data_IF_335156725697
#
_entry.id   IF_335156725697
#
_cell.length_a   1.000
_cell.length_b   1.000
_cell.length_c   1.000
_cell.angle_alpha   90.00
_cell.angle_beta   90.00
_cell.angle_gamma   90.00
#
_symmetry.space_group_name_H-M   'P 1'
#
loop_
_entity.id
_entity.type
_entity.pdbx_description
1 polymer ?
#
# COMPACT_ATOMS: atom_id res chain seq x y z
N UNK A 1 10.36 11.61 39.70
CA UNK A 1 8.79 11.35 38.94
C UNK A 1 8.18 9.95 38.72
N UNK A 2 7.08 10.07 39.14
CA UNK A 2 6.38 8.16 39.34
C UNK A 2 6.26 7.97 37.65
N UNK A 3 7.00 6.60 37.45
CA UNK A 3 6.84 6.02 35.71
C UNK A 3 5.39 5.32 35.92
N UNK A 4 4.34 5.96 35.11
CA UNK A 4 3.33 5.05 34.84
C UNK A 4 3.69 4.23 33.65
N UNK A 5 3.68 2.62 34.44
CA UNK A 5 3.67 1.86 33.24
C UNK A 5 2.08 1.76 32.78
N UNK A 6 2.14 1.67 31.55
CA UNK A 6 0.90 1.23 30.93
C UNK A 6 1.23 -0.46 30.14
N UNK A 7 1.17 -1.49 31.64
CA UNK A 7 0.69 -2.81 30.90
C UNK A 7 -0.45 -2.57 30.08
N UNK A 8 -0.11 -2.92 28.81
CA UNK A 8 -1.20 -3.58 28.00
C UNK A 8 -1.55 -5.13 28.56
N UNK A 9 -2.67 -4.95 29.90
CA UNK A 9 -3.48 -6.38 30.01
C UNK A 9 -4.24 -6.87 29.05
N UNK A 10 -4.36 -7.64 28.95
CA UNK A 10 -5.37 -8.54 27.78
C UNK A 10 -6.58 -8.49 29.27
N UNK A 11 -8.05 -7.88 28.67
CA UNK A 11 -8.70 -8.08 30.13
C UNK A 11 -9.27 -9.52 29.21
N UNK A 12 -8.52 -10.85 29.96
CA UNK A 12 -8.90 -12.17 29.33
C UNK A 12 -10.45 -12.51 30.71
N UNK A 13 -11.71 -12.15 30.09
CA UNK A 13 -12.79 -12.81 30.54
C UNK A 13 -12.59 -13.86 30.77
N UNK A 14 -12.07 -14.56 31.97
CA UNK A 14 -11.73 -16.18 32.40
C UNK A 14 -12.84 -16.85 32.34
N UNK A 15 -13.32 -17.75 31.82
CA UNK A 15 -14.48 -18.64 31.83
C UNK A 15 -14.36 -19.69 31.04
N UNK A 16 -13.48 -20.69 31.67
CA UNK A 16 -13.49 -22.02 31.48
C UNK A 16 -14.18 -22.54 30.36
N UNK A 17 -13.96 -22.88 28.97
CA UNK A 17 -14.02 -24.23 28.25
C UNK A 17 -13.53 -23.88 26.72
N UNK A 18 -12.95 -25.41 26.25
CA UNK A 18 -12.07 -25.52 25.42
C UNK A 18 -12.53 -24.92 24.23
N UNK A 19 -11.94 -23.33 23.78
CA UNK A 19 -11.92 -22.88 22.16
C UNK A 19 -11.25 -22.11 22.22
N UNK A 20 -10.03 -22.18 20.99
CA UNK A 20 -9.44 -21.32 20.10
C UNK A 20 -9.85 -19.95 20.17
N UNK A 21 -9.59 -19.24 21.49
CA UNK A 21 -9.97 -17.54 21.08
C UNK A 21 -9.32 -16.79 20.24
N UNK A 22 -9.51 -16.63 19.40
CA UNK A 22 -9.20 -15.36 18.66
C UNK A 22 -9.28 -13.83 18.93
N UNK A 23 -8.65 -13.87 19.38
CA UNK A 23 -8.86 -12.36 20.22
C UNK A 23 -8.65 -11.16 19.71
N UNK A 24 -9.60 -10.65 19.16
CA UNK A 24 -9.64 -9.38 17.97
C UNK A 24 -9.74 -8.59 18.88
N UNK A 25 -8.50 -7.29 18.94
CA UNK A 25 -8.35 -6.26 19.51
C UNK A 25 -8.69 -5.25 18.74
N UNK A 26 -9.96 -4.33 18.95
CA UNK A 26 -10.77 -3.29 18.64
C UNK A 26 -9.48 -2.19 19.03
N UNK A 27 -8.45 -1.86 17.98
CA UNK A 27 -7.69 -0.76 18.34
C UNK A 27 -8.83 0.82 18.08
N UNK A 28 -9.17 1.26 19.30
CA UNK A 28 -9.22 3.07 18.92
C UNK A 28 -8.53 3.82 20.42
N UNK A 29 -7.10 3.72 19.29
CA UNK A 29 -5.70 4.40 19.92
C UNK A 29 -4.75 4.92 19.35
N UNK A 30 -4.05 5.80 20.07
CA UNK A 30 -2.89 6.41 19.53
C UNK A 30 -1.62 5.66 20.40
N UNK A 31 -0.83 5.61 19.38
CA UNK A 31 0.61 4.90 20.20
C UNK A 31 1.23 6.45 20.08
N UNK A 32 1.96 5.87 21.55
CA UNK A 32 2.50 7.12 21.94
C UNK A 32 4.10 6.48 22.40
N UNK A 33 4.80 7.38 22.29
CA UNK A 33 6.65 7.57 22.10
C UNK A 33 6.66 6.47 23.37
N UNK A 34 7.43 5.83 23.19
CA UNK A 34 8.27 4.75 23.66
C UNK A 34 9.07 3.68 23.46
N UNK A 35 10.16 2.73 24.31
CA UNK A 35 10.39 1.76 23.82
C UNK A 35 9.53 0.51 23.02
N UNK A 36 10.13 0.42 21.53
CA UNK A 36 8.71 -0.61 21.34
C UNK A 36 8.14 -1.68 22.17
N UNK A 37 7.11 -1.38 22.47
CA UNK A 37 6.54 -2.86 23.09
C UNK A 37 6.35 -4.08 22.04
N UNK A 38 7.56 -5.23 22.35
CA UNK A 38 8.09 -6.10 21.51
C UNK A 38 6.42 -6.95 21.37
N UNK A 39 5.51 -6.25 20.58
CA UNK A 39 4.00 -6.68 20.41
C UNK A 39 4.36 -8.02 19.14
N UNK A 40 4.97 -9.35 19.73
CA UNK A 40 5.48 -10.49 19.08
C UNK A 40 5.24 -10.54 17.45
N UNK A 41 6.38 -10.43 16.82
CA UNK A 41 6.54 -10.37 15.37
C UNK A 41 5.25 -11.26 14.35
N UNK A 42 4.59 -12.30 15.30
CA UNK A 42 4.10 -13.33 14.87
C UNK A 42 2.29 -12.49 14.87
N UNK A 43 2.00 -11.71 15.11
CA UNK A 43 0.72 -11.32 15.69
C UNK A 43 0.42 -10.84 14.79
N UNK A 44 -1.49 -10.60 14.27
CA UNK A 44 -2.40 -10.51 13.04
C UNK A 44 -2.83 -9.48 14.08
N UNK A 45 -2.43 -8.10 13.37
CA UNK A 45 -3.21 -6.80 13.55
C UNK A 45 -4.50 -6.80 13.11
N UNK A 46 -5.45 -6.65 13.52
CA UNK A 46 -6.86 -6.24 12.62
C UNK A 46 -7.17 -4.76 13.41
N UNK A 47 -7.43 -3.87 12.38
CA UNK A 47 -7.69 -2.15 12.55
C UNK A 47 -9.59 -2.28 12.28
N UNK A 48 -10.26 -1.75 12.92
CA UNK A 48 -11.67 -1.98 12.54
C UNK A 48 -12.38 -3.08 13.27
N UNK A 49 -13.60 -3.69 12.72
CA UNK A 49 -13.99 -4.92 12.94
C UNK A 49 -13.25 -5.81 12.29
N UNK A 50 -13.38 -7.43 12.57
CA UNK A 50 -13.57 -8.32 11.65
C UNK A 50 -14.77 -9.19 11.72
N UNK A 51 -14.52 -9.83 10.11
CA UNK A 51 -15.97 -10.29 9.16
C UNK A 51 -16.76 -11.66 10.34
N UNK A 52 -16.47 -11.36 11.50
CA UNK A 52 -17.38 -12.11 12.65
C UNK A 52 -17.85 -11.57 13.79
N UNK A 53 -17.80 -10.45 13.88
CA UNK A 53 -18.75 -9.33 14.97
C UNK A 53 -19.52 -9.59 14.75
N UNK A 54 -19.87 -9.60 15.94
CA UNK A 54 -22.02 -9.31 16.49
C UNK A 54 -22.18 -7.77 15.98
N UNK A 55 -23.36 -7.70 15.80
CA UNK A 55 -24.16 -6.56 14.89
C UNK A 55 -24.35 -5.19 15.40
N UNK A 56 -23.41 -5.34 17.45
CA UNK A 56 -23.80 -4.05 18.15
C UNK A 56 -22.28 -3.52 18.03
N UNK A 57 -21.31 -3.75 17.57
CA UNK A 57 -19.84 -3.09 17.61
C UNK A 57 -19.53 -1.97 16.76
N UNK A 58 -19.01 -0.67 17.16
CA UNK A 58 -18.91 0.61 16.58
C UNK A 58 -18.40 0.25 15.73
N UNK A 59 -18.56 0.71 14.06
CA UNK A 59 -17.64 0.23 12.58
C UNK A 59 -16.65 0.96 12.79
N UNK A 60 -16.08 2.05 13.27
CA UNK A 60 -15.02 2.74 13.39
C UNK A 60 -13.83 2.52 14.29
N UNK A 61 -12.57 1.77 13.14
CA UNK A 61 -11.71 1.64 13.49
C UNK A 61 -10.50 2.34 13.50
N UNK A 62 -9.72 2.82 14.44
CA UNK A 62 -8.33 3.50 14.46
C UNK A 62 -7.29 3.63 14.86
N UNK A 63 -6.31 3.47 14.00
CA UNK A 63 -5.15 3.50 14.72
C UNK A 63 -4.17 4.65 14.44
N UNK A 64 -3.22 5.46 15.21
CA UNK A 64 -2.50 6.55 14.65
C UNK A 64 -1.44 6.13 15.52
N UNK A 65 -0.08 6.25 14.64
CA UNK A 65 1.20 6.52 15.05
C UNK A 65 1.74 7.42 15.11
N UNK A 66 1.87 7.81 15.87
CA UNK A 66 2.81 9.55 16.17
C UNK A 66 3.82 9.77 17.09
N UNK A 67 4.60 10.65 16.75
CA UNK A 67 5.31 11.96 17.78
C UNK A 67 6.69 11.05 17.81
N UNK A 68 7.09 10.17 17.07
CA UNK A 68 8.54 9.37 17.15
C UNK A 68 7.89 7.58 17.51
N UNK A 69 6.92 7.72 17.50
CA UNK A 69 6.58 5.94 17.92
C UNK A 69 6.79 5.03 16.96
N UNK A 70 7.24 4.06 17.37
CA UNK A 70 7.49 3.00 16.71
C UNK A 70 6.20 1.77 16.89
N UNK A 71 5.23 1.28 15.70
CA UNK A 71 4.53 0.46 15.45
C UNK A 71 5.25 -0.57 14.93
N UNK A 72 4.90 -2.02 15.27
CA UNK A 72 5.29 -3.01 14.86
C UNK A 72 4.53 -4.28 15.09
N UNK A 73 4.23 -5.04 13.96
CA UNK A 73 3.32 -6.44 13.17
C UNK A 73 3.96 -6.84 12.01
N UNK A 74 3.31 -8.56 12.36
CA UNK A 74 3.35 -9.67 11.23
C UNK A 74 2.56 -9.39 9.99
N UNK A 75 1.40 -9.23 10.51
CA UNK A 75 0.51 -9.07 9.40
C UNK A 75 -0.49 -7.24 9.75
N UNK A 76 -0.81 -7.05 8.85
CA UNK A 76 -1.65 -5.88 9.18
C UNK A 76 -3.13 -6.06 8.31
N UNK A 77 -4.53 -6.00 8.68
CA UNK A 77 -5.07 -5.83 8.44
C UNK A 77 -5.99 -4.68 8.77
N UNK A 78 -6.54 -3.83 7.37
CA UNK A 78 -7.50 -2.09 7.87
C UNK A 78 -8.41 -2.68 7.18
N UNK A 79 -9.42 -2.90 8.07
CA UNK A 79 -10.52 -2.63 7.23
C UNK A 79 -11.34 -4.03 6.78
N UNK A 80 -10.79 -5.39 7.25
CA UNK A 80 -11.33 -6.85 7.13
C UNK A 80 -12.75 -7.52 7.58
N UNK A 81 -13.77 -6.16 7.57
CA UNK A 81 -15.30 -6.49 7.68
C UNK A 81 -15.94 -5.54 6.36
N UNK A 82 -16.85 -5.72 6.02
CA UNK A 82 -17.56 -5.24 4.53
C UNK A 82 -18.54 -3.99 5.62
N UNK A 83 -18.62 -4.37 7.24
CA UNK A 83 -20.17 -3.27 8.17
C UNK A 83 -19.10 -2.52 8.84
N UNK A 84 -17.28 -2.20 8.13
CA UNK A 84 -16.21 -1.66 9.12
C UNK A 84 -15.61 -0.43 8.18
N UNK A 85 -15.64 0.79 9.06
CA UNK A 85 -14.61 1.86 8.75
C UNK A 85 -13.31 1.52 9.60
N UNK A 86 -12.78 1.14 8.76
CA UNK A 86 -10.86 1.48 9.56
C UNK A 86 -10.48 2.04 8.52
N UNK A 87 -9.29 2.84 10.27
CA UNK A 87 -8.03 4.02 9.46
C UNK A 87 -7.05 3.68 9.88
N UNK A 88 -5.54 3.28 9.65
CA UNK A 88 -4.23 4.06 10.12
C UNK A 88 -3.96 5.06 9.51
N UNK A 89 -3.57 5.66 10.51
CA UNK A 89 -2.52 6.87 10.06
C UNK A 89 -0.83 6.52 10.86
N UNK A 90 0.23 7.09 10.05
CA UNK A 90 1.43 6.86 10.16
C UNK A 90 2.17 8.25 10.17
N UNK A 91 2.21 9.25 11.07
CA UNK A 91 2.28 11.01 11.36
C UNK A 91 3.22 11.16 11.68
N UNK A 92 3.51 12.35 11.72
CA UNK A 92 4.55 12.95 12.32
C UNK A 92 6.24 12.48 11.86
N UNK A 93 7.07 13.74 12.14
CA UNK A 93 8.43 13.43 12.02
C UNK A 93 8.81 12.74 13.08
N UNK A 94 10.07 11.68 12.35
CA UNK A 94 10.85 10.51 12.66
C UNK A 94 9.89 9.57 13.19
N UNK A 95 8.45 9.36 13.43
CA UNK A 95 7.53 8.18 13.41
C UNK A 95 7.45 7.28 12.59
N UNK A 96 7.91 5.55 12.63
CA UNK A 96 7.89 4.94 12.23
C UNK A 96 6.90 3.32 12.32
N UNK A 97 6.29 3.02 11.52
CA UNK A 97 5.88 1.61 11.40
C UNK A 97 6.31 0.84 11.00
N UNK A 98 6.52 -0.44 11.29
CA UNK A 98 6.84 -1.17 10.56
C UNK A 98 6.43 -2.86 10.66
N UNK A 99 5.95 -3.59 9.56
CA UNK A 99 5.29 -5.00 9.43
C UNK A 99 6.46 -5.54 9.18
N UNK A 100 6.97 -6.34 10.09
CA UNK A 100 7.75 -7.29 9.73
C UNK A 100 7.92 -8.71 9.84
N UNK A 101 8.59 -9.50 9.29
CA UNK A 101 8.45 -10.88 9.89
C UNK A 101 9.06 -11.38 11.48
N UNK A 102 7.64 -12.44 11.19
CA UNK A 102 8.25 -12.47 12.91
C UNK A 102 7.45 -14.10 13.11
N UNK A 103 7.82 -14.59 14.07
CA UNK A 103 8.40 -16.54 13.82
C UNK A 103 8.38 -16.98 13.22
N UNK A 104 7.24 -17.63 12.99
CA UNK A 104 6.81 -18.26 11.65
C UNK A 104 6.23 -17.84 10.08
N UNK A 105 6.11 -16.78 10.55
CA UNK A 105 5.20 -15.75 9.38
C UNK A 105 6.70 -15.31 8.63
N UNK A 106 6.81 -16.25 7.36
CA UNK A 106 7.90 -15.44 6.06
C UNK A 106 7.26 -14.61 4.74
N UNK A 107 6.34 -13.59 5.56
CA UNK A 107 5.79 -13.15 4.56
C UNK A 107 4.98 -11.94 5.27
N UNK A 108 5.37 -11.14 5.97
CA UNK A 108 5.05 -9.92 6.21
C UNK A 108 4.04 -9.05 4.87
N UNK A 109 2.73 -8.55 5.79
CA UNK A 109 1.59 -8.18 4.70
C UNK A 109 0.78 -7.54 5.54
N UNK A 110 0.44 -5.94 4.79
CA UNK A 110 -0.64 -5.28 4.83
C UNK A 110 -1.94 -4.77 3.69
N UNK A 111 -2.66 -5.30 4.38
CA UNK A 111 -4.09 -5.20 3.92
C UNK A 111 -4.61 -4.19 3.82
N UNK A 112 -5.38 -3.27 3.07
CA UNK A 112 -6.24 -2.02 3.15
C UNK A 112 -7.43 -2.06 2.42
N UNK A 113 -8.56 -2.46 2.62
CA UNK A 113 -10.21 -3.12 2.51
C UNK A 113 -9.66 -3.74 2.00
N UNK A 114 -9.52 -4.99 2.83
CA UNK A 114 -9.33 -6.54 2.37
C UNK A 114 -10.75 -7.07 1.95
N UNK A 115 -11.33 -6.61 2.73
CA UNK A 115 -13.18 -7.29 2.73
C UNK A 115 -14.21 -6.13 2.79
N UNK A 116 -13.76 -5.17 3.09
CA UNK A 116 -14.45 -4.12 3.54
C UNK A 116 -13.74 -2.34 3.12
N UNK A 117 -14.38 -0.93 4.30
CA UNK A 117 -13.57 -0.08 4.29
C UNK A 117 -12.34 -0.13 5.19
N UNK A 118 -11.32 0.36 4.20
CA UNK A 118 -9.83 0.42 4.79
C UNK A 118 -9.41 1.97 4.41
N UNK A 119 -8.87 2.46 5.10
CA UNK A 119 -7.98 3.37 4.32
C UNK A 119 -6.61 3.39 5.54
N UNK A 120 -5.74 4.13 4.93
CA UNK A 120 -4.08 4.02 5.38
C UNK A 120 -3.39 5.56 4.68
N UNK A 121 -3.09 6.08 5.50
CA UNK A 121 -2.65 7.43 5.58
C UNK A 121 -0.63 7.25 6.05
N UNK A 122 0.07 8.01 5.28
CA UNK A 122 1.31 8.47 6.26
C UNK A 122 2.25 9.79 5.67
N UNK A 123 1.85 10.42 6.54
CA UNK A 123 2.13 11.88 6.15
C UNK A 123 3.21 12.28 7.15
N UNK A 124 3.71 13.61 7.20
CA UNK A 124 4.27 14.66 7.74
C UNK A 124 5.55 14.16 8.64
N UNK A 125 6.05 13.75 7.44
CA UNK A 125 7.50 13.09 7.60
C UNK A 125 7.78 11.84 8.32
N UNK A 126 6.40 10.75 8.23
CA UNK A 126 6.32 9.65 9.17
C UNK A 126 6.92 8.56 8.33
N UNK A 127 7.18 7.40 8.42
CA UNK A 127 8.24 5.96 7.44
C UNK A 127 7.34 5.18 7.82
N UNK A 128 6.77 4.32 6.40
CA UNK A 128 6.12 3.02 6.49
C UNK A 128 7.26 1.75 6.15
N UNK A 129 7.28 0.72 6.91
CA UNK A 129 8.39 -0.53 6.47
C UNK A 129 7.08 -1.60 5.84
N UNK A 130 6.92 -2.16 5.10
CA UNK A 130 5.90 -3.07 4.65
C UNK A 130 6.94 -4.25 4.27
N UNK A 131 7.75 -4.92 5.52
CA UNK A 131 8.90 -6.15 5.08
C UNK A 131 10.10 -5.81 4.47
N UNK A 132 10.93 -6.45 3.91
CA UNK A 132 12.27 -6.29 3.96
C UNK A 132 12.70 -7.18 2.91
N UNK A 133 13.50 -6.89 1.78
CA UNK A 133 14.24 -7.63 0.71
C UNK A 133 13.08 -8.72 -0.06
N UNK A 134 13.58 -9.95 -0.06
CA UNK A 134 12.23 -10.18 -1.45
C UNK A 134 10.81 -10.41 -0.70
N UNK A 135 10.59 -10.23 0.86
CA UNK A 135 9.20 -10.04 1.53
C UNK A 135 8.72 -9.38 1.58
N UNK A 136 7.37 -8.83 1.86
CA UNK A 136 6.40 -7.93 2.17
C UNK A 136 5.55 -7.28 1.16
N UNK A 137 4.31 -7.46 1.56
CA UNK A 137 2.95 -7.27 0.30
C UNK A 137 2.41 -6.01 1.15
N UNK A 138 2.05 -4.76 0.36
CA UNK A 138 1.00 -4.22 0.23
C UNK A 138 -0.22 -4.26 -0.25
N UNK A 139 -1.24 -4.42 -0.25
CA UNK A 139 -2.14 -5.02 -0.93
C UNK A 139 -3.76 -3.25 -0.38
N UNK A 140 -3.76 -2.96 -1.90
CA UNK A 140 -5.00 -1.83 -1.49
C UNK A 140 -6.42 -2.61 -2.27
N UNK A 141 -7.07 -3.19 -1.28
CA UNK A 141 -8.15 -3.84 -2.01
C UNK A 141 -8.21 -5.34 -1.95
N UNK A 142 -9.34 -6.19 -1.98
CA UNK A 142 -9.27 -7.59 -1.98
C UNK A 142 -10.42 -7.93 -2.80
N UNK A 143 -10.41 -9.21 -3.38
CA UNK A 143 -10.93 -9.87 -4.69
C UNK A 143 -12.22 -9.93 -4.78
N UNK A 144 -13.11 -9.14 -3.93
CA UNK A 144 -14.50 -9.34 -3.77
C UNK A 144 -15.06 -7.99 -4.44
N UNK A 145 -16.63 -8.25 -4.52
CA UNK A 145 -17.12 -6.71 -5.36
C UNK A 145 -17.38 -5.81 -3.90
N UNK A 146 -16.94 -5.98 -2.65
CA UNK A 146 -17.32 -5.06 -1.80
C UNK A 146 -17.55 -3.53 -2.00
N UNK A 147 -18.68 -3.41 -1.42
CA UNK A 147 -18.81 -1.83 -1.33
C UNK A 147 -18.02 -0.79 -0.28
N UNK A 148 -16.96 0.04 -0.33
CA UNK A 148 -16.01 0.03 0.31
C UNK A 148 -15.15 1.01 0.57
N UNK A 149 -14.58 1.78 0.79
CA UNK A 149 -13.16 2.81 0.39
C UNK A 149 -12.65 2.14 0.95
N UNK A 150 -11.52 1.81 -0.50
CA UNK A 150 -10.11 0.73 -0.30
C UNK A 150 -8.80 1.63 -0.85
N UNK A 151 -8.43 2.60 -0.07
CA UNK A 151 -7.58 3.81 0.00
C UNK A 151 -6.43 4.04 0.70
N UNK A 152 -5.38 4.20 -0.33
CA UNK A 152 -3.40 4.73 0.86
C UNK A 152 -3.31 6.07 0.05
N UNK A 153 -2.95 6.91 1.32
CA UNK A 153 -2.45 8.14 0.90
C UNK A 153 -1.07 8.37 1.31
N UNK A 154 -0.17 8.92 0.45
CA UNK A 154 1.59 8.88 1.18
C UNK A 154 1.68 10.54 0.39
N UNK A 155 2.64 11.70 1.53
CA UNK A 155 2.19 12.65 1.62
C UNK A 155 2.60 13.65 2.40
N UNK A 156 3.85 14.69 1.53
CA UNK A 156 4.92 15.28 1.90
C UNK A 156 6.56 14.94 2.04
N UNK A 157 7.64 15.69 1.82
CA UNK A 157 8.60 15.75 1.48
C UNK A 157 9.46 15.13 2.32
N UNK A 158 8.82 14.13 3.26
CA UNK A 158 9.49 13.70 4.22
C UNK A 158 8.72 12.34 4.18
N UNK A 159 7.94 11.61 3.41
CA UNK A 159 6.79 10.62 4.00
C UNK A 159 7.61 9.55 3.10
N UNK A 160 7.97 8.68 3.95
CA UNK A 160 8.38 7.60 3.08
C UNK A 160 7.62 6.08 3.14
N UNK A 161 7.18 5.32 1.77
CA UNK A 161 6.60 4.03 1.94
C UNK A 161 8.24 3.23 1.59
N UNK A 162 8.22 1.97 2.55
CA UNK A 162 9.18 0.91 1.28
C UNK A 162 8.18 -0.02 1.54
N UNK A 163 8.52 -0.70 0.95
CA UNK A 163 8.00 -2.28 0.56
C UNK A 163 8.56 -3.36 -0.36
N UNK A 164 9.07 -4.32 0.94
CA UNK A 164 9.64 -5.26 0.12
C UNK A 164 9.59 -6.30 -0.89
N UNK A 165 8.53 -6.40 -1.48
CA UNK A 165 7.78 -7.10 -2.34
C UNK A 165 7.06 -6.72 -3.40
N UNK A 166 5.95 -6.54 -2.93
CA UNK A 166 4.64 -6.23 -4.05
C UNK A 166 3.94 -5.01 -3.69
N UNK A 167 3.71 -4.24 -3.86
CA UNK A 167 2.76 -3.39 -4.37
C UNK A 167 1.14 -4.02 -5.16
N UNK A 168 -0.21 -4.52 -4.38
CA UNK A 168 -1.09 -4.35 -5.61
C UNK A 168 -1.92 -3.42 -4.92
N UNK A 169 -2.71 -3.19 -5.68
CA UNK A 169 -3.68 -1.93 -6.28
C UNK A 169 -4.75 -2.57 -6.72
N UNK A 170 -5.86 -3.51 -6.41
CA UNK A 170 -7.11 -3.95 -6.85
C UNK A 170 -7.82 -3.13 -7.74
N UNK A 171 -8.70 -3.74 -8.12
CA UNK A 171 -9.88 -2.86 -9.34
C UNK A 171 -11.00 -2.07 -8.30
N UNK A 172 -11.73 -1.89 -8.85
CA UNK A 172 -13.46 -1.35 -8.51
C UNK A 172 -13.09 0.37 -7.78
N UNK A 173 -13.20 0.50 -6.68
CA UNK A 173 -12.34 1.89 -6.17
C UNK A 173 -11.68 2.19 -5.17
N UNK A 174 -10.69 0.66 -5.71
CA UNK A 174 -9.13 0.85 -4.81
C UNK A 174 -8.18 1.45 -5.47
N UNK A 175 -7.54 2.61 -4.09
CA UNK A 175 -6.58 3.80 -5.02
C UNK A 175 -5.55 4.16 -4.22
N UNK A 176 -4.34 4.32 -4.83
CA UNK A 176 -3.13 5.01 -4.03
C UNK A 176 -2.84 6.66 -4.68
N UNK A 177 -3.00 7.02 -3.61
CA UNK A 177 -2.53 8.68 -3.84
C UNK A 177 -1.16 9.18 -3.20
N UNK A 178 -0.03 9.43 -4.44
CA UNK A 178 1.40 9.64 -3.63
C UNK A 178 1.57 11.17 -4.00
N UNK A 179 1.83 12.39 -3.25
CA UNK A 179 2.02 13.86 -3.13
C UNK A 179 2.66 14.56 -2.32
N UNK A 180 2.90 15.68 -2.59
CA UNK A 180 3.66 16.89 -2.22
C UNK A 180 5.28 16.61 -1.71
N UNK A 181 6.10 15.36 -2.74
CA UNK A 181 7.12 15.20 -2.36
C UNK A 181 7.15 13.79 -1.55
N UNK A 182 6.48 12.76 -1.44
CA UNK A 182 6.35 11.77 -1.13
C UNK A 182 6.86 10.97 -1.91
N UNK A 183 7.53 9.65 -1.28
CA UNK A 183 8.66 8.54 -2.02
C UNK A 183 7.68 7.44 -1.73
N UNK A 184 7.55 6.68 -2.60
CA UNK A 184 7.14 5.18 -2.51
C UNK A 184 7.86 4.25 -3.25
N UNK A 185 8.76 2.90 -2.50
CA UNK A 185 9.88 2.36 -3.35
C UNK A 185 9.02 1.32 -2.79
N UNK A 186 9.11 0.25 -4.20
CA UNK A 186 8.66 -0.85 -4.20
C UNK A 186 9.50 -2.33 -4.68
N UNK A 187 10.02 -3.37 -3.70
CA UNK A 187 10.70 -4.36 -4.18
C UNK A 187 11.98 -4.18 -3.73
N UNK A 188 12.69 -5.63 -3.96
CA UNK A 188 13.91 -5.49 -3.41
C UNK A 188 15.21 -4.82 -4.86
N UNK A 189 16.20 -4.05 -3.66
CA UNK A 189 17.51 -3.69 -4.59
C UNK A 189 18.20 -4.61 -5.78
N UNK A 190 17.72 -5.80 -5.31
CA UNK A 190 17.63 -7.22 -6.06
C UNK A 190 17.14 -7.02 -7.43
N UNK A 191 18.55 -7.41 -8.68
CA UNK A 191 17.95 -7.12 -9.93
C UNK A 191 17.41 -8.17 -10.63
N UNK A 192 16.37 -8.66 -9.90
CA UNK A 192 15.61 -9.83 -10.25
C UNK A 192 14.07 -9.22 -10.46
N UNK A 193 13.34 -9.72 -12.35
CA UNK A 193 13.08 -8.97 -12.85
C UNK A 193 11.34 -9.52 -12.58
N UNK A 194 10.61 -8.92 -11.25
CA UNK A 194 9.71 -9.91 -11.03
C UNK A 194 8.07 -8.59 -10.76
N UNK A 195 7.26 -8.43 -11.25
CA UNK A 195 6.09 -7.70 -11.30
C UNK A 195 6.14 -7.63 -10.00
N UNK A 196 6.45 -6.02 -9.46
CA UNK A 196 6.88 -5.38 -8.06
C UNK A 196 5.79 -4.77 -7.40
N UNK A 197 5.26 -3.99 -8.83
CA UNK A 197 3.89 -3.25 -8.83
C UNK A 197 2.77 -3.82 -9.88
N UNK A 198 1.41 -3.62 -9.05
CA UNK A 198 0.43 -4.23 -9.71
C UNK A 198 -0.58 -3.43 -9.72
N UNK A 199 -1.33 -2.48 -10.88
CA UNK A 199 -2.11 -1.52 -10.72
C UNK A 199 -3.14 -2.24 -11.16
N UNK A 200 -4.25 -2.73 -10.64
CA UNK A 200 -5.80 -2.20 -12.14
C UNK A 200 -6.71 -2.04 -11.00
N UNK A 201 -6.62 -0.77 -9.71
CA UNK A 201 -7.30 0.35 -10.08
C UNK A 201 -7.09 1.86 -10.06
N UNK A 202 -6.65 2.82 -9.42
CA UNK A 202 -6.31 4.05 -9.65
C UNK A 202 -4.91 4.32 -9.08
N UNK A 203 -3.84 4.77 -9.37
CA UNK A 203 -2.50 5.31 -8.96
C UNK A 203 -2.50 6.48 -9.25
N UNK A 204 -2.48 7.64 -8.54
CA UNK A 204 -1.85 9.47 -8.78
C UNK A 204 -1.08 9.19 -7.82
N UNK A 205 0.31 10.14 -8.87
CA UNK A 205 1.47 10.71 -8.16
C UNK A 205 1.25 12.22 -8.89
N UNK A 206 1.50 12.94 -7.76
CA UNK A 206 1.15 14.62 -8.15
C UNK A 206 2.18 15.22 -7.19
N UNK A 207 2.75 16.38 -7.81
CA UNK A 207 3.81 17.55 -7.63
C UNK A 207 5.28 17.20 -7.25
N UNK A 208 6.09 18.04 -7.46
CA UNK A 208 7.02 17.77 -7.24
C UNK A 208 8.06 17.17 -6.38
N UNK A 209 8.81 16.40 -6.87
CA UNK A 209 9.51 15.45 -5.97
C UNK A 209 8.81 14.17 -5.40
N UNK A 210 7.94 14.05 -5.94
CA UNK A 210 7.06 12.92 -5.58
C UNK A 210 7.61 11.77 -6.64
N UNK A 211 7.59 11.15 -5.60
CA UNK A 211 8.34 9.76 -6.50
C UNK A 211 7.55 8.19 -6.48
N UNK A 212 7.56 7.33 -7.37
CA UNK A 212 7.02 5.98 -7.50
C UNK A 212 8.59 5.23 -7.53
N UNK A 213 9.37 4.09 -6.91
CA UNK A 213 10.71 3.42 -7.57
C UNK A 213 9.60 2.33 -7.35
N UNK A 214 10.29 1.62 -8.43
CA UNK A 214 9.95 -0.04 -8.87
C UNK A 214 10.89 -0.61 -10.40
N UNK A 215 11.35 -1.53 -9.81
CA UNK A 215 12.06 -2.36 -11.21
C UNK A 215 10.49 -3.77 -12.24
N UNK A 216 9.91 -3.72 -11.66
CA UNK A 216 8.34 -3.90 -12.60
C UNK A 216 7.23 -3.98 -11.90
N UNK A 217 6.53 -3.47 -13.30
CA UNK A 217 5.21 -2.70 -12.67
C UNK A 217 4.48 -2.93 -14.24
N UNK A 218 2.94 -3.21 -13.60
CA UNK A 218 1.66 -3.81 -14.45
C UNK A 218 0.53 -3.03 -14.46
N UNK A 219 0.29 -2.41 -15.16
CA UNK A 219 -1.14 -1.08 -15.26
C UNK A 219 -1.83 -2.29 -16.40
N UNK A 220 -2.77 -2.63 -15.44
CA UNK A 220 -3.84 -3.06 -16.07
C UNK A 220 -3.53 -4.54 -16.48
N UNK A 221 -4.62 -5.63 -17.32
CA UNK A 221 -4.67 -6.45 -16.99
C UNK A 221 -3.83 -7.16 -19.04
N UNK A 222 -2.81 -8.19 -18.22
CA UNK A 222 -2.31 -8.52 -19.80
C UNK A 222 -3.32 -9.33 -20.62
N UNK A 223 -4.18 -9.96 -20.36
CA UNK A 223 -5.05 -10.61 -21.10
C UNK A 223 -6.30 -9.89 -21.60
N UNK A 224 -5.85 -10.12 -23.66
CA UNK A 224 -6.87 -9.68 -24.08
C UNK A 224 -8.50 -10.22 -24.16
N UNK A 225 -8.76 -11.20 -23.64
CA UNK A 225 -10.01 -11.90 -23.44
C UNK A 225 -10.75 -10.58 -22.18
N UNK A 226 -10.76 -10.01 -21.61
CA UNK A 226 -11.32 -8.88 -21.17
C UNK A 226 -11.55 -7.65 -21.48
N UNK A 227 -12.64 -7.50 -22.65
CA UNK A 227 -12.27 -6.81 -23.85
C UNK A 227 -12.79 -5.28 -23.63
N UNK A 228 -13.54 -4.86 -22.97
CA UNK A 228 -14.57 -3.28 -22.47
C UNK A 228 -14.38 -2.56 -20.93
N UNK A 229 -13.58 -2.71 -20.05
CA UNK A 229 -13.40 -2.04 -19.41
C UNK A 229 -11.76 -1.71 -18.79
N UNK A 230 -11.61 -0.24 -18.55
CA UNK A 230 -10.14 0.59 -18.14
C UNK A 230 -10.25 -0.57 -16.63
N UNK A 231 -9.63 -0.40 -16.87
CA UNK A 231 -9.13 -1.24 -15.37
C UNK A 231 -7.59 -1.22 -15.27
N UNK A 232 -7.01 -0.14 -14.40
CA UNK A 232 -5.87 0.23 -13.68
C UNK A 232 -5.61 1.37 -14.97
N UNK A 233 -5.23 2.51 -13.65
CA UNK A 233 -4.77 4.05 -14.21
C UNK A 233 -3.60 4.24 -13.55
N UNK A 234 -2.49 4.50 -13.95
CA UNK A 234 -1.56 5.43 -13.66
C UNK A 234 -1.44 6.39 -13.89
N UNK A 235 -1.96 7.50 -12.98
CA UNK A 235 -1.55 9.11 -13.69
C UNK A 235 -0.33 9.93 -12.74
N UNK A 236 0.39 10.49 -13.36
CA UNK A 236 1.94 11.31 -13.43
C UNK A 236 1.41 12.56 -13.34
N UNK A 237 1.78 13.68 -12.67
CA UNK A 237 1.18 14.90 -12.56
C UNK A 237 2.68 15.86 -11.94
N UNK A 238 2.30 17.06 -12.62
CA UNK A 238 3.27 17.93 -11.86
C UNK A 238 4.53 17.50 -11.25
N UNK A 239 5.01 17.42 -12.21
CA UNK A 239 6.75 16.61 -12.12
C UNK A 239 7.05 15.43 -11.13
N UNK A 240 5.57 14.94 -10.92
CA UNK A 240 6.37 13.74 -9.84
C UNK A 240 6.87 12.15 -10.89
N UNK A 241 7.16 11.79 -10.40
CA UNK A 241 8.24 10.53 -10.90
C UNK A 241 7.85 9.46 -10.82
N UNK A 242 8.09 8.42 -11.68
CA UNK A 242 8.22 6.97 -11.44
C UNK A 242 9.33 6.21 -12.12
N UNK A 243 9.99 5.93 -11.33
CA UNK A 243 11.50 5.65 -11.92
C UNK A 243 12.04 3.37 -11.37
N UNK A 244 13.33 3.41 -11.79
CA UNK A 244 13.86 2.25 -11.22
C UNK A 244 14.42 2.65 -10.43
N UNK A 245 14.65 1.62 -9.16
CA UNK A 245 15.27 1.56 -7.74
C UNK A 245 16.45 1.50 -8.43
N UNK A 246 17.34 1.20 -9.07
CA UNK A 246 18.55 1.12 -9.49
C UNK A 246 19.19 1.75 -11.27
N UNK A 247 20.52 2.55 -10.71
CA UNK A 247 20.86 3.16 -12.49
C UNK A 247 21.23 2.22 -13.53
N UNK A 248 19.90 2.26 -14.09
CA UNK A 248 19.95 2.16 -15.73
C UNK A 248 20.43 0.72 -16.20
N UNK A 249 19.13 -0.32 -16.18
CA UNK A 249 19.47 -1.34 -17.51
C UNK A 249 18.14 -2.53 -17.65
N UNK A 250 17.48 -2.61 -16.27
CA UNK A 250 16.88 -3.98 -15.77
C UNK A 250 15.37 -3.55 -15.21
N UNK A 251 15.01 -2.87 -15.58
CA UNK A 251 13.70 -2.42 -14.93
C UNK A 251 12.61 -2.32 -16.06
N UNK A 252 11.13 -2.98 -16.00
CA UNK A 252 10.35 -3.16 -17.22
C UNK A 252 8.77 -2.76 -16.30
N UNK A 253 8.29 -2.19 -17.53
CA UNK A 253 7.04 -1.68 -17.77
C UNK A 253 5.73 -2.14 -18.71
N UNK A 254 4.84 -2.39 -17.96
CA UNK A 254 3.97 -3.24 -19.00
C UNK A 254 2.73 -2.74 -18.87
N UNK A 255 1.69 -1.76 -19.66
CA UNK A 255 0.68 -1.62 -19.60
C UNK A 255 -0.27 -2.49 -20.81
N UNK A 256 -1.34 -2.91 -19.91
CA UNK A 256 -1.53 -4.14 -20.12
C UNK A 256 -3.03 -3.55 -21.49
N UNK A 257 -3.89 -4.66 -22.13
CA UNK A 257 -5.12 -3.86 -22.89
C UNK A 257 -5.93 -3.10 -22.59
N UNK A 258 -6.69 -2.92 -21.04
CA UNK A 258 -7.38 -2.42 -20.11
C UNK A 258 -6.48 -1.15 -19.55
N UNK A 259 -5.07 -1.37 -19.68
CA UNK A 259 -4.56 -0.37 -18.91
C UNK A 259 -4.51 1.33 -19.39
N UNK A 260 -4.14 2.33 -18.72
CA UNK A 260 -4.13 3.90 -18.72
C UNK A 260 -2.47 4.12 -18.16
N UNK A 261 -1.78 4.44 -18.89
CA UNK A 261 -1.03 5.80 -18.27
C UNK A 261 -0.81 6.92 -19.00
N UNK A 262 -1.39 7.98 -17.52
CA UNK A 262 -1.51 9.09 -18.19
C UNK A 262 -0.43 10.73 -17.48
N UNK A 263 0.05 11.10 -17.97
CA UNK A 263 1.02 12.17 -17.83
C UNK A 263 0.83 13.67 -18.29
N UNK A 264 0.70 14.23 -17.45
CA UNK A 264 0.35 15.20 -17.35
C UNK A 264 1.64 16.78 -16.20
N UNK A 265 2.75 16.56 -17.50
CA UNK A 265 4.04 17.19 -16.13
C UNK A 265 4.79 16.30 -15.65
N UNK A 266 4.64 14.87 -15.71
CA UNK A 266 4.95 14.41 -14.85
C UNK A 266 6.06 13.41 -16.03
N UNK A 267 7.19 12.72 -15.24
CA UNK A 267 8.41 11.63 -15.70
C UNK A 267 7.85 10.22 -15.56
N UNK A 268 7.77 9.26 -16.44
CA UNK A 268 7.82 8.26 -16.71
C UNK A 268 9.25 7.43 -16.79
N UNK A 269 9.96 7.05 -16.25
CA UNK A 269 11.77 6.74 -16.41
C UNK A 269 11.68 5.70 -16.04
N UNK A 270 10.97 4.31 -16.37
CA UNK A 270 11.64 2.85 -16.70
C UNK A 270 12.41 2.57 -18.12
N UNK A 271 13.39 1.58 -17.89
CA UNK A 271 14.01 0.98 -18.74
C UNK A 271 13.22 0.43 -20.08
N UNK A 272 12.46 -0.30 -20.08
CA UNK A 272 11.62 -0.75 -21.35
C UNK A 272 10.11 -0.85 -20.45
N UNK A 273 9.56 -0.11 -21.42
CA UNK A 273 7.74 -0.40 -21.23
C UNK A 273 7.11 -0.75 -22.65
N UNK A 274 6.56 -1.69 -22.12
CA UNK A 274 5.34 -2.36 -23.20
C UNK A 274 4.32 -2.33 -23.24
N UNK A 275 3.72 -1.64 -24.39
CA UNK A 275 2.41 -1.00 -24.01
C UNK A 275 1.36 -1.19 -25.25
N UNK A 276 0.74 -2.05 -24.48
CA UNK A 276 -0.97 -2.90 -25.05
C UNK A 276 -2.28 -2.25 -24.84
N UNK A 277 -2.27 -1.30 -24.07
CA UNK A 277 -3.26 -0.42 -23.94
C UNK A 277 -3.15 1.11 -23.80
N UNK A 278 -3.33 1.95 -23.14
CA UNK A 278 -3.37 3.69 -23.46
C UNK A 278 -2.34 4.47 -22.86
N UNK A 279 -1.56 5.28 -23.82
CA UNK A 279 -0.03 5.91 -23.19
C UNK A 279 -0.87 7.59 -23.52
N UNK A 280 -1.24 8.27 -22.91
CA UNK A 280 -1.71 9.54 -22.76
C UNK A 280 -1.21 10.74 -22.30
N UNK A 281 -1.08 11.78 -22.58
CA UNK A 281 -0.64 12.97 -21.96
C UNK A 281 0.05 13.91 -22.42
N UNK A 282 0.47 14.72 -21.89
CA UNK A 282 2.19 15.98 -21.93
C UNK A 282 3.24 15.89 -21.32
N UNK A 283 3.53 14.58 -20.46
CA UNK A 283 4.24 14.43 -19.59
C UNK A 283 5.80 13.38 -20.69
N UNK A 284 6.99 12.99 -19.77
CA UNK A 284 7.99 12.94 -20.82
C UNK A 284 8.32 11.22 -20.09
N UNK A 285 8.14 10.64 -21.18
CA UNK A 285 8.34 8.84 -20.79
C UNK A 285 10.36 8.73 -21.31
N UNK A 286 11.09 8.62 -20.81
CA UNK A 286 12.41 8.27 -20.80
C UNK A 286 12.48 6.96 -20.81
N UNK A 287 13.05 6.20 -21.69
CA UNK A 287 13.69 4.56 -21.96
C UNK A 287 13.41 4.28 -22.90
N UNK A 288 13.05 2.84 -23.69
CA UNK A 288 12.43 2.03 -24.72
C UNK A 288 11.52 2.10 -24.56
N UNK A 289 10.17 2.32 -25.36
CA UNK A 289 8.68 2.17 -25.59
C UNK A 289 9.16 1.00 -27.33
N UNK A 290 7.90 -0.24 -26.14
CA UNK A 290 7.86 -0.88 -27.84
C UNK A 290 5.80 -1.02 -27.85
N UNK A 291 5.65 -0.63 -28.61
CA UNK A 291 4.05 -0.38 -28.88
C UNK A 291 3.47 -1.53 -29.45
N UNK A 292 2.55 -2.46 -29.04
CA UNK A 292 2.46 -3.41 -29.49
C UNK A 292 1.29 -3.13 -30.55
N UNK A 293 0.53 -4.16 -31.29
CA UNK A 293 -0.70 -3.57 -32.07
C UNK A 293 -2.12 -3.10 -31.57
N UNK A 294 -1.92 -3.43 -30.31
CA UNK A 294 -3.55 -2.67 -29.56
C UNK A 294 -2.95 -1.68 -29.03
N UNK A 295 -1.65 -1.62 -29.02
CA UNK A 295 -1.18 -0.15 -28.21
C UNK A 295 -1.38 1.20 -28.84
N UNK A 296 -2.19 2.22 -27.93
CA UNK A 296 -2.37 3.55 -28.31
C UNK A 296 -1.71 4.67 -27.65
N UNK A 297 -1.19 5.87 -28.27
CA UNK A 297 -0.49 6.70 -27.74
C UNK A 297 -0.74 7.79 -28.30
N UNK A 298 -1.65 8.67 -27.57
CA UNK A 298 -2.11 10.04 -27.27
C UNK A 298 -1.73 11.29 -27.20
N UNK A 299 -0.92 11.75 -27.96
CA UNK A 299 -0.30 13.27 -27.50
C UNK A 299 -0.98 13.71 -27.46
N UNK A 300 -0.83 15.12 -26.49
CA UNK A 300 -1.39 16.37 -25.95
C UNK A 300 -0.76 17.44 -26.18
#
# INVERSE_FOLDING_TARGET
MPITLLRIAPVAGLLFTVATVSAEVLFTGTVAPGDPAAVDSSTTVTIGAADDFLPDADPRGGVEVNGGSQFVAGRVLVGDSAAALAKMVVTGDQTKATIGPGGSVNSPSLFVGANGSGYLRVDDGAWLQVGSGPYGVLSIGGGDDSAGIRSAEVVGDSSLVTIGRQLFVGDGPSSLSVRDGAVVRVGSLSNVLEDTVLIHGEVELAGARTELQTNGLTIGYRDPSIPYANFGTLRIDEGAIVRSMEGRGNSRAYVGYSGSLELDGGVFAISQLSLEGRLSGSGEVVGSVNVNFAGKIEVG
#
